data_IF_293479091358
#
_entry.id   IF_293479091358
#
_cell.length_a   1.000
_cell.length_b   1.000
_cell.length_c   1.000
_cell.angle_alpha   90.00
_cell.angle_beta   90.00
_cell.angle_gamma   90.00
#
_symmetry.space_group_name_H-M   'P 1'
#
loop_
_entity.id
_entity.type
_entity.pdbx_description
1 polymer ?
#
# COMPACT_ATOMS: atom_id res chain seq x y z
N UNK A 1 -52.99 6.82 41.93
CA UNK A 1 -51.81 6.01 42.70
C UNK A 1 -50.96 5.70 42.62
N UNK A 2 -49.36 5.93 42.81
CA UNK A 2 -48.21 5.06 43.01
C UNK A 2 -47.61 5.00 41.06
N UNK A 3 -46.92 5.63 40.86
CA UNK A 3 -45.64 5.65 39.98
C UNK A 3 -44.60 4.74 40.38
N UNK A 4 -43.88 3.59 39.89
CA UNK A 4 -42.75 3.45 39.96
C UNK A 4 -41.77 2.93 38.26
N UNK A 5 -40.77 4.19 38.69
CA UNK A 5 -39.84 4.06 38.25
C UNK A 5 -39.01 3.16 37.82
N UNK A 6 -38.29 2.23 37.02
CA UNK A 6 -37.05 1.36 37.35
C UNK A 6 -36.27 1.98 36.39
N UNK A 7 -35.14 2.76 36.83
CA UNK A 7 -34.12 3.09 36.13
C UNK A 7 -33.23 1.74 35.48
N UNK A 8 -32.83 1.71 34.50
CA UNK A 8 -31.73 0.31 34.04
C UNK A 8 -30.52 1.64 33.89
N UNK A 9 -29.75 0.96 35.10
CA UNK A 9 -28.16 1.48 34.80
C UNK A 9 -27.67 0.39 33.68
N UNK A 10 -27.18 0.80 32.72
CA UNK A 10 -26.28 0.38 31.41
C UNK A 10 -24.93 0.81 32.55
N UNK A 11 -23.99 -0.41 32.65
CA UNK A 11 -22.80 -0.56 32.91
C UNK A 11 -21.47 -0.12 31.75
N UNK A 12 -21.20 1.17 32.04
CA UNK A 12 -19.94 1.87 31.55
C UNK A 12 -19.40 0.90 31.69
N UNK A 13 -19.08 0.07 31.06
CA UNK A 13 -17.33 -1.13 30.90
C UNK A 13 -16.07 -0.25 30.68
N UNK A 14 -15.47 -0.15 31.93
CA UNK A 14 -14.43 0.56 31.88
C UNK A 14 -13.43 0.01 30.57
N UNK A 15 -12.61 0.53 29.81
CA UNK A 15 -11.72 0.20 28.73
C UNK A 15 -10.77 0.15 28.97
N UNK A 16 -9.71 -0.89 29.09
CA UNK A 16 -8.36 -0.92 29.54
C UNK A 16 -7.80 0.19 29.55
N UNK A 17 -6.65 0.66 30.06
CA UNK A 17 -5.44 1.69 30.10
C UNK A 17 -4.97 1.25 29.25
N UNK A 18 -4.38 1.77 27.78
CA UNK A 18 -3.60 1.75 26.63
C UNK A 18 -3.76 1.99 25.35
N UNK A 19 -5.29 1.61 25.05
CA UNK A 19 -5.46 1.88 23.76
C UNK A 19 -5.32 3.84 23.42
N UNK A 20 -4.69 4.07 22.30
CA UNK A 20 -4.99 5.81 21.79
C UNK A 20 -6.58 5.13 21.60
N UNK A 21 -7.16 6.59 21.77
CA UNK A 21 -8.59 6.66 20.72
C UNK A 21 -8.04 6.02 18.88
N UNK A 22 -8.97 5.30 19.25
CA UNK A 22 -9.37 5.17 17.39
C UNK A 22 -9.67 6.03 16.86
N UNK A 23 -8.96 6.66 15.64
CA UNK A 23 -8.61 7.64 14.99
C UNK A 23 -10.01 7.21 13.71
N UNK A 24 -10.86 7.54 14.00
CA UNK A 24 -12.01 7.39 12.96
C UNK A 24 -11.67 7.62 11.55
N UNK A 25 -10.47 6.61 10.63
CA UNK A 25 -9.74 7.04 9.69
C UNK A 25 -10.97 6.85 8.58
N UNK A 26 -11.94 6.52 8.71
CA UNK A 26 -13.04 6.81 7.89
C UNK A 26 -13.40 7.92 7.71
N UNK A 27 -13.97 8.29 9.07
CA UNK A 27 -14.19 10.08 9.22
C UNK A 27 -13.15 11.38 8.72
N UNK A 28 -12.17 10.92 8.75
CA UNK A 28 -11.42 11.48 8.27
C UNK A 28 -11.34 11.61 6.92
N UNK A 29 -11.30 10.44 6.06
CA UNK A 29 -11.68 9.85 4.75
C UNK A 29 -12.86 10.33 3.69
N UNK A 30 -14.04 10.24 4.63
CA UNK A 30 -15.26 10.54 4.09
C UNK A 30 -15.42 11.61 3.80
N UNK A 31 -15.13 12.99 3.91
CA UNK A 31 -15.16 14.01 4.03
C UNK A 31 -14.62 15.20 2.83
N UNK A 32 -13.36 15.13 2.40
CA UNK A 32 -12.83 16.00 1.83
C UNK A 32 -11.69 15.82 1.69
N UNK A 33 -11.02 15.02 1.49
CA UNK A 33 -9.70 14.60 0.95
C UNK A 33 -9.66 13.83 -0.33
N UNK A 34 -10.18 14.36 -1.38
CA UNK A 34 -9.77 14.03 -2.96
C UNK A 34 -9.29 13.16 -3.35
N UNK A 35 -8.81 11.65 -3.19
CA UNK A 35 -8.22 10.78 -3.75
C UNK A 35 -8.16 11.24 -5.08
N UNK A 36 -6.60 10.66 -5.64
CA UNK A 36 -7.20 10.34 -7.05
C UNK A 36 -7.44 8.85 -7.22
N UNK A 37 -8.61 8.74 -7.17
CA UNK A 37 -10.13 7.64 -7.76
C UNK A 37 -8.90 6.86 -9.08
N UNK A 38 -8.31 5.85 -9.23
CA UNK A 38 -7.65 5.08 -10.17
C UNK A 38 -9.45 4.61 -11.47
N UNK A 39 -10.67 5.97 -10.89
CA UNK A 39 -11.33 5.57 -11.89
C UNK A 39 -11.01 5.78 -13.35
N UNK A 40 -11.42 4.70 -13.84
CA UNK A 40 -10.96 4.08 -15.37
C UNK A 40 -9.30 4.14 -15.03
N UNK A 41 -8.76 3.20 -14.52
CA UNK A 41 -7.48 2.32 -15.28
C UNK A 41 -8.28 1.57 -16.58
N UNK A 42 -8.11 2.31 -17.54
CA UNK A 42 -7.99 0.90 -18.66
C UNK A 42 -7.67 -0.25 -18.51
N UNK A 43 -8.09 -1.16 -17.80
CA UNK A 43 -7.66 -2.49 -18.22
C UNK A 43 -7.27 -2.79 -19.27
N UNK A 44 -5.33 -3.19 -19.14
CA UNK A 44 -5.12 -3.56 -20.64
C UNK A 44 -5.23 -5.29 -20.39
N UNK A 45 -6.29 -5.18 -20.84
CA UNK A 45 -6.97 -6.70 -21.79
C UNK A 45 -5.26 -7.97 -21.73
N UNK A 46 -5.06 -7.72 -20.97
CA UNK A 46 -3.81 -8.89 -21.01
C UNK A 46 -3.99 -10.42 -20.52
N UNK A 47 -4.36 -10.95 -21.90
CA UNK A 47 -5.10 -13.00 -21.61
C UNK A 47 -3.06 -13.22 -20.55
N UNK A 48 -3.78 -14.15 -19.60
CA UNK A 48 -2.54 -15.02 -19.51
C UNK A 48 -2.57 -16.30 -20.14
N UNK A 49 -0.90 -16.68 -20.25
CA UNK A 49 -0.50 -18.08 -21.10
C UNK A 49 -1.56 -18.76 -20.35
N UNK A 50 -1.17 -20.04 -20.82
CA UNK A 50 -1.93 -21.25 -19.93
C UNK A 50 -1.17 -21.97 -18.69
N UNK A 51 0.61 -21.34 -19.03
CA UNK A 51 1.39 -21.91 -17.86
C UNK A 51 1.13 -20.98 -16.78
N UNK A 52 1.38 -19.34 -16.77
CA UNK A 52 0.65 -18.68 -16.09
C UNK A 52 -0.70 -18.67 -15.10
N UNK A 53 -1.81 -19.18 -16.01
CA UNK A 53 -2.66 -19.65 -15.50
C UNK A 53 -2.58 -20.59 -14.82
N UNK A 54 -2.10 -21.86 -14.90
CA UNK A 54 -2.03 -22.82 -13.88
C UNK A 54 -1.31 -22.76 -12.71
N UNK A 55 -0.13 -22.02 -12.93
CA UNK A 55 1.09 -21.18 -11.84
C UNK A 55 0.01 -20.42 -9.99
N UNK A 56 -0.46 -19.52 -11.60
CA UNK A 56 -1.56 -18.29 -10.73
C UNK A 56 -2.51 -19.52 -9.79
N UNK A 57 -2.72 -20.08 -10.37
CA UNK A 57 -4.58 -21.13 -9.27
C UNK A 57 -3.57 -21.74 -8.21
N UNK A 58 -2.07 -22.31 -8.42
CA UNK A 58 -2.01 -23.25 -7.85
C UNK A 58 -0.94 -22.44 -6.36
N UNK A 59 -0.31 -21.15 -6.75
CA UNK A 59 0.55 -20.44 -5.70
C UNK A 59 0.00 -19.41 -5.39
N UNK A 60 -1.06 -19.13 -5.84
CA UNK A 60 -2.04 -17.58 -5.31
C UNK A 60 -2.34 -17.91 -3.85
N UNK A 61 -3.51 -18.94 -3.83
CA UNK A 61 -3.90 -18.77 -2.74
C UNK A 61 -2.52 -19.02 -1.04
N UNK A 62 -1.48 -19.26 -1.83
CA UNK A 62 -0.09 -18.83 -0.27
C UNK A 62 0.22 -17.67 -0.71
N UNK A 63 0.30 -16.91 -1.70
CA UNK A 63 1.26 -16.42 -1.82
C UNK A 63 0.35 -14.64 -2.43
N UNK A 64 -0.99 -15.01 -2.20
CA UNK A 64 -1.51 -13.39 -3.26
C UNK A 64 -2.92 -13.39 -2.45
N UNK A 65 -3.37 -11.96 -2.24
CA UNK A 65 -4.48 -12.12 -1.63
C UNK A 65 -5.30 -10.74 -2.81
N UNK A 66 -6.25 -10.63 -2.44
CA UNK A 66 -7.18 -9.13 -3.41
C UNK A 66 -7.05 -8.22 -1.96
N UNK A 67 -7.64 -7.35 -2.81
CA UNK A 67 -8.34 -6.07 -1.90
C UNK A 67 -9.64 -6.85 -1.05
N UNK A 68 -9.35 -6.24 0.46
CA UNK A 68 -10.90 -6.81 0.98
C UNK A 68 -10.52 -6.01 2.25
N UNK A 69 -11.66 -6.04 2.83
CA UNK A 69 -11.94 -5.00 4.10
C UNK A 69 -11.67 -5.28 5.49
N UNK A 70 -10.37 -6.35 5.13
CA UNK A 70 -9.71 -7.02 6.34
C UNK A 70 -8.59 -6.11 6.17
N UNK A 71 -7.71 -6.50 7.61
CA UNK A 71 -6.58 -6.06 8.04
C UNK A 71 -5.87 -7.15 8.11
N UNK A 72 -4.52 -7.39 7.68
CA UNK A 72 -3.68 -8.27 7.63
C UNK A 72 -2.74 -8.75 8.62
N UNK A 73 -3.17 -10.03 9.01
CA UNK A 73 -1.93 -10.58 9.82
C UNK A 73 -0.43 -10.70 9.19
N UNK A 74 0.00 -9.79 9.20
CA UNK A 74 1.58 -9.84 8.42
C UNK A 74 2.46 -11.26 9.13
N UNK A 75 2.64 -11.58 10.37
CA UNK A 75 3.38 -12.23 10.59
C UNK A 75 2.80 -14.25 10.35
N UNK A 76 1.34 -14.04 10.00
CA UNK A 76 0.97 -15.03 9.71
C UNK A 76 1.13 -14.87 8.35
N UNK A 77 0.75 -14.24 8.13
CA UNK A 77 0.48 -14.25 6.39
C UNK A 77 2.48 -14.61 5.69
N UNK A 78 3.37 -14.40 6.27
CA UNK A 78 4.82 -14.30 5.68
C UNK A 78 5.15 -15.62 6.71
N UNK A 79 4.38 -15.62 7.64
CA UNK A 79 5.09 -17.52 8.75
C UNK A 79 6.25 -17.14 9.48
N UNK A 80 6.66 -15.56 9.63
CA UNK A 80 7.85 -15.11 10.58
C UNK A 80 7.12 -13.39 10.92
N UNK A 81 7.68 -13.84 12.40
CA UNK A 81 7.51 -12.28 13.17
C UNK A 81 8.52 -11.64 13.31
N UNK A 82 7.78 -10.04 13.47
CA UNK A 82 9.25 -9.19 13.63
C UNK A 82 9.70 -8.57 12.18
N UNK A 83 9.89 -9.15 11.53
CA UNK A 83 10.77 -8.57 10.06
C UNK A 83 10.03 -7.29 9.51
N UNK A 84 10.71 -6.40 9.27
CA UNK A 84 10.19 -5.15 8.41
C UNK A 84 9.60 -5.67 7.59
N UNK A 85 8.83 -5.13 7.19
CA UNK A 85 7.74 -5.13 6.16
C UNK A 85 7.55 -3.70 5.37
N UNK A 86 7.74 -4.22 3.51
CA UNK A 86 7.64 -2.85 3.15
C UNK A 86 6.74 -2.82 1.89
N UNK A 87 5.96 -2.30 1.20
CA UNK A 87 5.05 -2.14 0.46
C UNK A 87 5.31 -1.55 -0.76
N UNK A 88 5.04 -2.06 -2.17
CA UNK A 88 5.68 -1.86 -3.05
C UNK A 88 4.35 -1.58 -3.92
N UNK A 89 3.28 -0.18 -3.84
CA UNK A 89 2.23 0.43 -4.84
C UNK A 89 2.62 0.14 -6.67
N UNK A 90 1.83 -0.51 -7.15
CA UNK A 90 2.03 -0.72 -8.54
C UNK A 90 3.02 -1.15 -9.05
N UNK A 91 3.76 -2.16 -8.53
CA UNK A 91 5.02 -3.02 -8.40
C UNK A 91 4.90 -3.53 -10.22
N UNK A 92 3.60 -3.40 -11.26
CA UNK A 92 3.88 -3.88 -12.41
C UNK A 92 4.10 -4.88 -12.77
N UNK A 93 5.28 -5.33 -13.40
CA UNK A 93 5.26 -6.85 -13.84
C UNK A 93 6.39 -7.38 -12.27
N UNK A 94 6.80 -6.69 -11.55
CA UNK A 94 7.52 -7.21 -10.43
C UNK A 94 9.07 -7.19 -10.25
N UNK A 95 9.88 -6.76 -11.91
CA UNK A 95 10.77 -6.59 -12.39
C UNK A 95 11.67 -6.33 -10.74
N UNK A 96 11.68 -4.84 -10.44
CA UNK A 96 12.42 -4.15 -9.62
C UNK A 96 12.44 -4.76 -8.80
N UNK A 97 10.70 -5.49 -7.88
CA UNK A 97 10.42 -6.00 -6.96
C UNK A 97 11.31 -7.61 -6.36
N UNK A 98 10.84 -8.53 -7.97
CA UNK A 98 12.22 -9.36 -7.92
C UNK A 98 13.67 -9.44 -7.29
N UNK A 99 13.89 -8.58 -8.08
CA UNK A 99 15.26 -8.34 -8.16
C UNK A 99 16.09 -7.54 -6.69
N UNK A 100 15.22 -6.87 -6.06
CA UNK A 100 15.62 -6.61 -5.03
C UNK A 100 14.95 -7.55 -3.80
N UNK A 101 14.13 -8.15 -3.48
CA UNK A 101 13.54 -9.43 -2.72
C UNK A 101 14.65 -10.06 -2.22
N UNK A 102 15.77 -10.78 -2.82
CA UNK A 102 16.78 -11.44 -2.19
C UNK A 102 17.82 -10.51 -1.53
N UNK A 103 18.24 -9.55 -2.02
CA UNK A 103 18.61 -8.23 -1.53
C UNK A 103 18.27 -8.41 0.59
N UNK A 104 17.27 -8.11 0.03
CA UNK A 104 16.38 -7.50 1.50
C UNK A 104 15.67 -9.31 2.32
N UNK A 105 16.42 -10.36 2.16
CA UNK A 105 15.80 -11.43 2.64
C UNK A 105 15.21 -11.73 4.01
N UNK A 106 15.88 -10.84 4.71
CA UNK A 106 14.93 -10.23 6.49
C UNK A 106 13.92 -9.47 6.01
N UNK A 107 13.22 -8.76 5.04
CA UNK A 107 12.17 -8.03 4.71
C UNK A 107 11.83 -8.61 3.74
N UNK A 108 10.32 -8.83 4.40
CA UNK A 108 8.74 -8.79 4.00
C UNK A 108 8.49 -7.63 2.77
N UNK A 109 8.54 -8.49 1.46
CA UNK A 109 7.68 -7.17 0.58
C UNK A 109 6.42 -7.82 0.11
N UNK A 110 5.77 -6.72 -0.05
CA UNK A 110 4.23 -7.20 -0.93
C UNK A 110 4.20 -6.50 -1.59
N UNK A 111 4.00 -6.89 -2.87
CA UNK A 111 3.49 -6.02 -4.06
C UNK A 111 2.04 -6.25 -4.21
N UNK A 112 2.20 -4.86 -4.41
CA UNK A 112 0.38 -4.15 -4.37
C UNK A 112 0.28 -3.77 -5.85
N UNK A 113 -0.46 -4.33 -7.17
CA UNK A 113 -0.89 -4.16 -8.48
C UNK A 113 -2.21 -4.84 -8.86
N UNK A 114 -2.84 -3.76 -9.78
CA UNK A 114 -4.23 -4.01 -10.00
C UNK A 114 -3.95 -4.87 -11.30
N UNK A 115 -2.85 -4.70 -12.07
CA UNK A 115 -2.81 -5.48 -13.53
C UNK A 115 -2.79 -6.83 -13.27
N UNK A 116 -3.47 -8.00 -13.30
CA UNK A 116 -3.30 -9.27 -13.64
C UNK A 116 -2.08 -9.67 -13.84
N UNK A 117 -1.93 -9.64 -14.98
CA UNK A 117 -0.47 -9.93 -15.77
C UNK A 117 0.35 -9.98 -15.09
N UNK A 118 0.90 -8.67 -14.85
CA UNK A 118 1.94 -7.99 -14.00
C UNK A 118 2.14 -9.30 -12.90
N UNK A 119 0.93 -9.44 -12.03
CA UNK A 119 1.10 -10.15 -11.18
C UNK A 119 1.30 -11.71 -11.07
N UNK A 120 1.19 -11.77 -12.40
CA UNK A 120 1.63 -13.63 -12.72
C UNK A 120 2.66 -13.54 -13.49
N UNK A 121 3.61 -12.36 -14.18
CA UNK A 121 4.74 -12.71 -14.37
C UNK A 121 5.44 -12.14 -13.08
N UNK A 122 5.58 -11.66 -12.02
CA UNK A 122 6.15 -11.47 -10.74
C UNK A 122 6.32 -12.90 -10.05
N UNK A 123 5.15 -13.60 -10.18
CA UNK A 123 4.73 -14.86 -9.73
C UNK A 123 5.38 -15.89 -10.09
N UNK A 124 5.78 -15.86 -11.53
CA UNK A 124 6.49 -16.82 -12.16
C UNK A 124 8.28 -15.99 -12.16
N UNK A 125 8.89 -15.24 -11.66
CA UNK A 125 9.76 -14.42 -11.37
C UNK A 125 10.44 -15.16 -10.01
N UNK A 126 9.15 -15.42 -9.00
CA UNK A 126 9.41 -15.68 -7.57
C UNK A 126 9.68 -17.76 -7.69
N UNK A 127 8.56 -18.02 -8.30
CA UNK A 127 8.86 -20.10 -8.99
C UNK A 127 10.32 -19.66 -9.00
N UNK A 128 10.42 -19.42 -10.27
CA UNK A 128 11.89 -19.37 -10.98
C UNK A 128 13.10 -19.10 -10.14
N UNK A 129 13.14 -18.05 -9.24
CA UNK A 129 14.51 -17.72 -8.69
C UNK A 129 14.11 -18.10 -7.10
N UNK A 130 13.21 -18.46 -6.27
CA UNK A 130 12.88 -19.40 -5.40
C UNK A 130 12.40 -17.96 -4.58
N UNK A 131 11.93 -17.39 -4.85
CA UNK A 131 11.95 -15.90 -3.56
C UNK A 131 11.12 -16.55 -2.36
N UNK A 132 11.34 -16.34 -1.41
CA UNK A 132 10.00 -16.54 -0.09
C UNK A 132 9.95 -15.30 0.52
N UNK A 133 9.93 -14.28 0.33
CA UNK A 133 9.84 -12.67 0.92
C UNK A 133 9.01 -11.98 0.34
N UNK A 134 8.51 -12.23 -0.74
CA UNK A 134 7.52 -11.67 -1.64
C UNK A 134 6.37 -12.09 -1.19
N UNK A 135 5.05 -11.36 -1.16
CA UNK A 135 3.29 -11.93 -1.12
C UNK A 135 3.10 -10.73 -2.08
N UNK A 136 2.22 -10.80 -2.79
CA UNK A 136 1.26 -9.80 -3.73
C UNK A 136 -0.49 -9.77 -3.33
N UNK A 137 -0.59 -8.18 -3.60
CA UNK A 137 -1.85 -7.93 -3.10
C UNK A 137 -2.94 -7.25 -4.34
N UNK A 138 -3.79 -7.59 -5.11
CA UNK A 138 -4.76 -7.40 -6.46
C UNK A 138 -5.44 -6.63 -6.24
N UNK A 139 -5.04 -5.36 -6.18
CA UNK A 139 -6.00 -4.14 -5.80
C UNK A 139 -5.34 -2.92 -6.24
N UNK A 140 -6.60 -1.59 -6.09
CA UNK A 140 -6.19 -0.23 -6.18
C UNK A 140 -4.89 0.05 -5.16
N UNK A 141 -3.52 0.37 -5.29
CA UNK A 141 -2.85 0.78 -4.11
C UNK A 141 -2.71 1.39 -2.59
N UNK A 142 -4.12 2.47 -3.05
CA UNK A 142 -4.53 3.80 -1.89
C UNK A 142 -6.00 2.92 -1.65
N UNK A 143 -6.57 2.01 -1.77
CA UNK A 143 -7.56 1.51 -1.63
C UNK A 143 -7.00 0.29 -0.21
N UNK A 144 -5.74 -0.63 -1.14
CA UNK A 144 -5.11 -1.51 -0.42
C UNK A 144 -4.58 -0.99 1.05
N UNK A 145 -3.84 0.40 1.10
CA UNK A 145 -3.37 0.85 2.38
C UNK A 145 -4.41 1.62 3.69
N UNK A 146 -5.81 2.02 2.97
CA UNK A 146 -6.90 2.22 3.72
C UNK A 146 -6.99 1.47 4.24
N UNK A 147 -7.44 0.03 3.97
CA UNK A 147 -8.19 -0.99 4.49
C UNK A 147 -7.71 -2.59 5.02
N UNK A 148 -6.17 -2.40 4.25
CA UNK A 148 -5.93 -3.60 4.66
C UNK A 148 -4.33 -3.67 5.64
N UNK A 149 -3.89 -2.49 5.97
CA UNK A 149 -2.90 -2.26 6.81
C UNK A 149 -3.51 -1.20 8.08
N UNK A 150 -2.96 -1.67 9.13
CA UNK A 150 -3.03 -0.47 10.49
C UNK A 150 -1.83 0.39 10.34
N UNK A 151 -2.32 1.22 11.32
CA UNK A 151 -1.23 2.56 10.97
C UNK A 151 -0.56 1.95 11.89
N UNK A 152 0.93 2.99 11.50
CA UNK A 152 2.31 2.48 12.57
C UNK A 152 2.68 1.29 12.25
N UNK A 153 2.28 0.11 11.11
CA UNK A 153 2.88 -1.38 10.94
C UNK A 153 4.07 -1.37 9.75
N UNK A 154 4.14 -0.20 8.60
CA UNK A 154 5.24 -0.47 7.78
C UNK A 154 6.48 0.10 8.29
N UNK A 155 7.37 -0.63 7.63
CA UNK A 155 8.77 -0.23 7.76
C UNK A 155 9.17 0.45 6.36
N UNK A 156 8.62 0.13 5.67
CA UNK A 156 8.59 1.06 4.46
C UNK A 156 7.21 1.12 3.34
N UNK A 157 7.29 2.21 2.40
CA UNK A 157 6.61 2.24 1.27
C UNK A 157 6.99 2.57 0.39
N UNK A 158 7.10 1.75 -1.14
CA UNK A 158 7.91 2.59 -2.02
C UNK A 158 6.71 2.44 -3.65
N UNK A 159 7.13 3.60 -4.74
CA UNK A 159 6.43 4.16 -5.64
C UNK A 159 7.24 4.48 -6.60
N UNK A 160 7.54 3.50 -7.28
CA UNK A 160 8.49 3.39 -8.20
C UNK A 160 7.87 3.68 -9.61
N UNK A 161 8.24 4.58 -10.29
CA UNK A 161 7.95 4.97 -11.96
C UNK A 161 6.42 5.25 -11.77
N UNK A 162 5.37 5.93 -11.01
CA UNK A 162 4.62 6.14 -11.31
C UNK A 162 3.79 7.23 -12.50
N UNK A 163 2.94 6.73 -13.09
CA UNK A 163 2.12 7.75 -13.98
C UNK A 163 2.51 9.36 -13.44
N UNK A 164 3.24 9.93 -14.41
CA UNK A 164 3.38 11.12 -14.16
C UNK A 164 2.35 12.13 -14.46
N UNK A 165 1.87 11.79 -15.87
CA UNK A 165 0.46 12.49 -15.89
C UNK A 165 0.81 13.89 -16.05
N UNK A 166 1.40 14.60 -17.35
CA UNK A 166 2.01 15.54 -17.81
C UNK A 166 1.33 17.09 -18.13
N UNK A 167 -0.28 16.80 -18.28
CA UNK A 167 -0.79 17.67 -18.75
C UNK A 167 -1.48 18.08 -17.65
N UNK A 168 -1.27 19.37 -17.26
CA UNK A 168 -1.87 20.60 -15.87
C UNK A 168 -3.66 19.35 -15.18
N UNK A 169 -4.49 19.58 -15.53
CA UNK A 169 -5.38 18.91 -15.94
C UNK A 169 -5.61 18.14 -15.79
N UNK A 170 -4.84 16.66 -15.62
CA UNK A 170 -4.55 15.50 -15.14
C UNK A 170 -3.90 15.57 -14.12
N UNK A 171 -2.76 16.54 -13.37
CA UNK A 171 -1.94 16.68 -12.12
C UNK A 171 -2.99 15.76 -11.21
N UNK A 172 -4.52 15.89 -10.73
CA UNK A 172 -4.78 15.20 -9.83
C UNK A 172 -5.13 13.90 -9.88
N UNK A 173 -4.43 13.13 -11.04
CA UNK A 173 -4.46 11.92 -10.59
C UNK A 173 -3.00 11.08 -10.43
N UNK A 174 -2.11 11.99 -10.37
CA UNK A 174 -1.08 11.75 -9.71
C UNK A 174 -1.16 10.68 -8.18
N UNK A 175 -0.51 9.70 -8.03
CA UNK A 175 -0.73 9.28 -7.41
C UNK A 175 0.14 9.87 -5.79
N UNK A 176 0.57 10.55 -6.02
CA UNK A 176 1.65 11.75 -4.73
C UNK A 176 0.89 12.74 -4.71
N UNK A 177 0.10 13.02 -3.45
CA UNK A 177 -0.64 14.16 -3.38
C UNK A 177 -0.59 14.36 -2.06
N UNK A 178 -0.93 15.47 -1.33
CA UNK A 178 -1.11 15.49 0.10
C UNK A 178 -1.34 14.55 1.15
N UNK A 179 -3.36 14.11 0.43
CA UNK A 179 -3.89 13.08 0.97
C UNK A 179 -3.09 11.51 0.95
N UNK A 180 -2.40 11.24 0.02
CA UNK A 180 -1.82 10.31 0.14
C UNK A 180 -0.75 10.05 1.05
N UNK A 181 0.09 11.22 0.36
CA UNK A 181 1.49 11.30 1.47
C UNK A 181 1.00 11.41 2.68
N UNK A 182 -0.05 11.82 3.34
CA UNK A 182 -1.04 11.79 4.77
C UNK A 182 -1.03 10.33 5.16
N UNK A 183 -1.80 9.37 3.81
CA UNK A 183 -2.74 8.19 4.36
C UNK A 183 -0.76 7.62 4.33
N UNK A 184 0.18 7.92 3.47
CA UNK A 184 1.23 6.52 3.88
C UNK A 184 2.03 6.62 5.17
N UNK A 185 1.91 8.16 5.60
CA UNK A 185 2.70 8.78 6.99
C UNK A 185 2.12 7.95 7.80
N UNK A 186 0.50 7.99 7.71
CA UNK A 186 0.31 7.28 8.96
C UNK A 186 0.33 5.66 8.92
N UNK A 187 0.89 5.13 7.55
CA UNK A 187 0.80 3.31 7.93
C UNK A 187 2.25 3.08 8.10
N UNK A 188 2.96 3.81 8.35
CA UNK A 188 4.73 4.07 8.33
C UNK A 188 4.66 3.94 10.03
N UNK A 189 5.46 3.25 10.27
CA UNK A 189 6.34 3.45 11.98
C UNK A 189 6.76 4.25 11.96
N UNK A 190 6.97 4.99 13.22
CA UNK A 190 8.70 5.49 13.23
C UNK A 190 9.56 5.84 12.82
N UNK A 191 10.15 6.59 12.29
CA UNK A 191 11.46 6.16 11.21
C UNK A 191 11.27 5.40 10.15
N UNK A 192 9.80 5.31 9.54
CA UNK A 192 9.61 4.35 8.43
C UNK A 192 9.47 5.39 6.91
N UNK A 193 10.08 4.45 5.87
CA UNK A 193 10.88 5.47 4.96
C UNK A 193 9.80 5.23 3.73
N UNK A 194 9.21 6.12 3.08
CA UNK A 194 8.90 6.22 1.67
C UNK A 194 9.50 6.69 0.83
N UNK A 195 9.85 5.79 -0.22
CA UNK A 195 11.08 5.74 -1.31
C UNK A 195 10.23 6.32 -2.70
N UNK A 196 9.74 6.96 -3.12
CA UNK A 196 10.03 7.35 -4.71
C UNK A 196 10.69 7.52 -5.71
N UNK A 197 10.51 7.14 -7.04
CA UNK A 197 11.42 7.62 -8.10
C UNK A 197 10.58 7.45 -9.00
N UNK A 198 10.91 8.75 -9.66
CA UNK A 198 10.52 9.23 -11.06
C UNK A 198 11.57 9.59 -11.85
N UNK A 199 11.40 9.24 -13.46
CA UNK A 199 11.88 9.61 -14.28
C UNK A 199 11.46 10.79 -15.07
N UNK A 200 10.24 11.71 -15.02
CA UNK A 200 9.78 12.60 -15.64
C UNK A 200 10.03 13.83 -14.13
N UNK A 201 11.10 15.19 -14.80
CA UNK A 201 11.46 16.25 -14.16
C UNK A 201 10.32 17.12 -13.49
N UNK A 202 9.15 17.20 -14.04
CA UNK A 202 8.17 17.83 -13.51
C UNK A 202 7.10 17.05 -12.53
N UNK A 203 7.36 16.03 -12.38
CA UNK A 203 6.78 14.87 -11.27
C UNK A 203 7.57 14.90 -10.31
N UNK A 204 8.62 14.73 -10.29
CA UNK A 204 9.96 15.58 -9.37
C UNK A 204 9.91 16.34 -8.55
N UNK A 205 9.82 17.77 -9.33
CA UNK A 205 9.56 19.17 -8.98
C UNK A 205 8.13 19.06 -7.88
N UNK A 206 6.90 18.61 -8.31
CA UNK A 206 5.73 18.48 -7.76
C UNK A 206 6.07 17.95 -6.30
N UNK A 207 6.88 16.63 -6.37
CA UNK A 207 6.61 15.90 -4.74
C UNK A 207 7.61 16.46 -4.21
N UNK A 208 9.12 17.37 -4.83
CA UNK A 208 9.67 18.26 -3.95
C UNK A 208 8.73 19.17 -2.95
N UNK A 209 8.08 19.98 -3.62
CA UNK A 209 7.27 21.17 -3.80
C UNK A 209 6.03 20.10 -2.34
N UNK A 210 5.50 19.54 -2.57
CA UNK A 210 4.39 18.79 -1.44
C UNK A 210 5.50 18.24 -0.03
N UNK A 211 6.66 17.92 -0.31
CA UNK A 211 7.30 17.30 0.94
C UNK A 211 7.65 18.35 1.71
N UNK A 212 8.30 19.72 1.11
CA UNK A 212 8.39 21.05 1.69
C UNK A 212 7.46 21.41 2.58
N UNK A 213 6.45 21.46 1.83
CA UNK A 213 4.76 21.95 2.57
C UNK A 213 4.27 21.01 3.33
N UNK A 214 4.59 19.76 3.57
CA UNK A 214 3.98 19.12 4.59
C UNK A 214 5.15 18.20 5.31
N UNK A 215 5.77 18.75 6.42
CA UNK A 215 6.32 18.09 7.52
C UNK A 215 5.96 16.93 7.73
N UNK A 216 6.58 15.98 7.27
CA UNK A 216 5.92 14.38 7.65
C UNK A 216 6.99 14.04 8.87
N UNK A 217 6.63 13.45 9.72
CA UNK A 217 7.53 12.76 10.44
C UNK A 217 8.72 11.49 9.63
N UNK A 218 7.86 11.15 8.56
CA UNK A 218 8.30 9.82 7.69
C UNK A 218 9.64 10.78 7.34
N UNK A 219 10.58 9.74 6.97
CA UNK A 219 11.93 9.88 6.07
C UNK A 219 11.86 9.73 4.40
N UNK A 220 11.87 10.46 4.14
CA UNK A 220 11.37 10.52 2.37
C UNK A 220 12.51 10.93 1.76
N UNK A 221 12.58 9.90 0.46
CA UNK A 221 13.90 9.66 -0.27
C UNK A 221 13.58 9.74 -1.60
N UNK A 222 13.76 10.62 -2.33
CA UNK A 222 13.74 10.47 -3.88
C UNK A 222 14.82 10.21 -4.75
N UNK A 223 14.55 9.68 -5.73
CA UNK A 223 15.48 8.98 -6.40
C UNK A 223 14.82 9.51 -7.78
N UNK A 224 15.77 11.01 -8.53
CA UNK A 224 15.39 10.98 -9.65
C UNK A 224 16.60 10.02 -10.90
N UNK A 225 15.71 9.64 -11.87
CA UNK A 225 16.10 8.99 -13.01
C UNK A 225 17.44 9.96 -13.55
N UNK A 226 18.66 10.01 -13.07
CA UNK A 226 19.56 10.39 -14.45
C UNK A 226 19.49 10.72 -15.48
N UNK A 227 19.35 11.75 -15.75
CA UNK A 227 19.61 12.08 -17.20
C UNK A 227 21.13 11.74 -17.67
N UNK A 228 21.00 11.23 -18.34
CA UNK A 228 22.09 10.47 -19.36
C UNK A 228 21.86 10.87 -20.32
#
# INVERSE_FOLDING_TARGET
MNSTNNSQNACAGEMPPGRPPQTDFNAVFNNELDYPRLGNVTFRRGTLTENQHELFEKRWAELGRVLEDEVIDLDSWFGRSGAKTIVEIGSGTGTSTAAMAPKEADTNIIAVELYKPGLAKLLGQIEREGIENIRMIRGDGIEVMMRMFEPETLDGIRVFFPDPWPKARHHKRRIIQSGTLNLFASRLKKGGVLHVATDHAGYAEWIDELVEVEPSPVSYTHLRAHET
#
